data_IF_723934772942
#
_entry.id   IF_723934772942
#
_cell.length_a   1.000
_cell.length_b   1.000
_cell.length_c   1.000
_cell.angle_alpha   90.00
_cell.angle_beta   90.00
_cell.angle_gamma   90.00
#
_symmetry.space_group_name_H-M   'P 1'
#
loop_
_entity.id
_entity.type
_entity.pdbx_description
1 polymer ?
#
# COMPACT_ATOMS: atom_id res chain seq x y z
N UNK A 1 16.53 1.04 4.19
CA UNK A 1 16.03 0.42 2.90
C UNK A 1 14.96 0.35 2.27
N UNK A 2 14.16 0.22 0.61
CA UNK A 2 12.99 1.01 0.33
C UNK A 2 11.79 0.55 1.11
N UNK A 3 12.23 -0.64 1.37
CA UNK A 3 11.43 -1.27 2.64
C UNK A 3 11.14 -0.45 3.91
N UNK A 4 11.85 -0.39 4.34
CA UNK A 4 12.04 0.21 5.53
C UNK A 4 11.69 1.95 5.28
N UNK A 5 11.82 2.22 4.10
CA UNK A 5 11.45 3.82 4.00
C UNK A 5 9.83 4.03 3.40
N UNK A 6 9.18 2.93 3.07
CA UNK A 6 7.94 2.69 2.10
C UNK A 6 6.93 2.27 3.98
N UNK A 7 7.49 1.49 5.14
CA UNK A 7 6.70 1.40 6.42
C UNK A 7 6.80 2.45 6.97
N UNK A 8 7.96 3.47 7.22
CA UNK A 8 7.74 4.83 7.65
C UNK A 8 6.86 6.00 6.97
N UNK A 9 6.87 5.88 6.03
CA UNK A 9 5.96 6.70 4.64
C UNK A 9 4.36 6.25 5.31
N UNK A 10 4.37 5.20 5.33
CA UNK A 10 2.61 4.49 5.34
C UNK A 10 2.56 4.69 6.62
N UNK A 11 3.25 4.26 8.16
CA UNK A 11 2.94 4.96 9.36
C UNK A 11 2.68 6.14 9.35
N UNK A 12 3.36 7.42 8.80
CA UNK A 12 3.44 8.51 8.85
C UNK A 12 2.35 8.89 7.71
N UNK A 13 1.90 8.72 7.01
CA UNK A 13 0.17 8.34 6.96
C UNK A 13 -0.76 8.51 7.37
N UNK A 14 -1.31 6.96 7.76
CA UNK A 14 -2.05 6.68 8.85
C UNK A 14 -2.36 8.06 9.69
N UNK A 15 -0.95 7.97 10.42
CA UNK A 15 -0.73 9.48 11.42
C UNK A 15 -1.41 10.36 11.14
N UNK A 16 -1.39 11.22 10.11
CA UNK A 16 -1.70 12.13 8.94
C UNK A 16 -2.86 12.71 9.31
N UNK A 17 -3.84 11.04 8.79
CA UNK A 17 -4.90 10.73 8.27
C UNK A 17 -5.67 10.96 9.38
N UNK A 18 -5.21 10.28 10.71
CA UNK A 18 -5.78 9.93 11.96
C UNK A 18 -6.61 8.20 11.72
N UNK A 19 -5.97 7.85 11.02
CA UNK A 19 -6.72 6.27 10.45
C UNK A 19 -5.67 5.13 11.32
N UNK A 20 -6.54 4.19 11.86
CA UNK A 20 -5.70 3.21 13.19
C UNK A 20 -5.71 2.16 11.01
N UNK A 21 -3.99 1.50 11.72
CA UNK A 21 -3.99 0.11 10.46
C UNK A 21 -4.87 -0.76 10.32
N UNK A 22 -6.02 -1.04 11.14
CA UNK A 22 -6.76 -2.21 11.29
C UNK A 22 -7.88 -2.19 9.96
N UNK A 23 -8.26 -0.21 10.07
CA UNK A 23 -8.96 0.12 9.05
C UNK A 23 -8.84 -0.05 7.63
N UNK A 24 -7.51 -0.61 7.33
CA UNK A 24 -6.87 -0.67 5.93
C UNK A 24 -7.49 -1.66 5.19
N UNK A 25 -7.77 -1.70 4.22
CA UNK A 25 -8.69 -3.11 3.43
C UNK A 25 -7.79 -3.36 1.66
N UNK A 26 -7.05 -2.08 1.60
CA UNK A 26 -5.89 -2.31 0.53
C UNK A 26 -4.51 -1.59 0.95
N UNK A 27 -3.68 -2.40 0.63
CA UNK A 27 -2.11 -2.07 0.66
C UNK A 27 -1.31 -2.08 -0.68
N UNK A 28 -1.41 -1.15 -1.24
CA UNK A 28 -0.29 -0.97 -3.05
C UNK A 28 1.23 -0.45 -2.97
N UNK A 29 2.25 -1.18 -3.46
CA UNK A 29 3.18 -0.81 -3.32
C UNK A 29 3.62 -0.47 -4.93
N UNK A 30 4.03 0.91 -5.18
CA UNK A 30 3.55 1.23 -6.41
C UNK A 30 5.49 1.64 -7.29
N UNK A 31 6.48 1.76 -5.92
CA UNK A 31 7.57 1.91 -6.57
C UNK A 31 8.22 0.88 -7.55
N UNK A 32 9.39 1.83 -8.35
CA UNK A 32 9.92 1.29 -9.40
C UNK A 32 11.17 0.66 -9.06
N UNK A 33 11.74 0.87 -7.64
CA UNK A 33 12.61 0.02 -7.61
C UNK A 33 12.18 -1.24 -6.44
N UNK A 34 12.47 -2.46 -6.86
CA UNK A 34 12.14 -3.64 -5.95
C UNK A 34 13.80 -4.63 -5.75
N UNK A 35 13.31 -5.09 -4.78
CA UNK A 35 14.46 -5.92 -3.62
C UNK A 35 14.38 -7.00 -4.82
N UNK A 36 13.17 -8.34 -4.63
CA UNK A 36 13.10 -9.24 -5.51
C UNK A 36 12.30 -8.84 -6.55
N UNK A 37 11.94 -9.62 -6.89
CA UNK A 37 10.71 -10.34 -7.77
C UNK A 37 9.34 -10.81 -7.25
N UNK A 38 9.86 -12.14 -6.45
CA UNK A 38 8.99 -12.23 -5.38
C UNK A 38 9.64 -12.27 -3.91
N UNK A 39 8.99 -12.39 -3.14
CA UNK A 39 7.72 -12.06 -2.96
C UNK A 39 7.11 -10.45 -3.08
N UNK A 40 6.15 -9.84 -3.62
CA UNK A 40 5.87 -8.34 -3.46
C UNK A 40 6.40 -7.35 -2.51
N UNK A 41 6.84 -6.52 -2.68
CA UNK A 41 7.28 -5.40 -1.82
C UNK A 41 6.80 -4.82 -0.94
N UNK A 42 4.90 -4.87 -1.24
CA UNK A 42 3.76 -4.86 -0.56
C UNK A 42 3.68 -5.82 0.58
N UNK A 43 3.86 -6.99 0.33
CA UNK A 43 4.26 -7.94 1.76
C UNK A 43 4.66 -7.38 2.86
N UNK A 44 5.93 -7.27 2.76
CA UNK A 44 7.37 -6.60 3.80
C UNK A 44 6.74 -5.42 4.58
N UNK A 45 6.02 -4.58 3.91
CA UNK A 45 5.22 -3.32 4.12
C UNK A 45 4.41 -3.56 4.91
N UNK A 46 3.31 -4.21 4.46
CA UNK A 46 1.93 -4.42 5.17
C UNK A 46 2.47 -5.13 6.83
N UNK A 47 3.58 -6.34 6.29
CA UNK A 47 3.66 -6.82 7.85
C UNK A 47 4.37 -5.71 8.92
N UNK A 48 5.60 -4.98 8.02
CA UNK A 48 6.10 -4.06 9.13
C UNK A 48 5.41 -2.58 9.60
N UNK A 49 4.20 -2.77 8.71
CA UNK A 49 2.93 -1.37 9.53
C UNK A 49 2.27 -2.24 10.46
N UNK A 50 1.79 -3.64 10.30
CA UNK A 50 0.95 -4.18 10.92
C UNK A 50 -0.44 -4.17 10.42
N UNK A 51 -0.92 -3.96 9.65
CA UNK A 51 -1.70 -4.01 8.39
C UNK A 51 -2.39 -5.61 8.90
N UNK A 52 -3.95 -5.57 8.77
CA UNK A 52 -4.73 -6.93 9.48
C UNK A 52 -4.46 -7.85 8.47
N UNK A 53 -4.77 -9.09 8.70
CA UNK A 53 -4.37 -10.19 7.54
C UNK A 53 -5.56 -9.91 6.53
N UNK A 54 -6.66 -9.42 6.84
CA UNK A 54 -7.91 -9.24 5.83
C UNK A 54 -7.37 -8.07 4.60
N UNK A 55 -6.26 -7.41 4.99
CA UNK A 55 -5.60 -6.03 3.92
C UNK A 55 -5.72 -6.52 2.66
N UNK A 56 -5.71 -6.77 1.60
CA UNK A 56 -5.35 -7.05 0.51
C UNK A 56 -4.21 -6.57 -0.16
N UNK A 57 -3.02 -7.22 -0.63
CA UNK A 57 -1.51 -6.11 -0.92
C UNK A 57 -1.18 -6.69 -2.01
N UNK A 58 -0.42 -5.91 -2.92
CA UNK A 58 0.18 -6.24 -4.03
C UNK A 58 1.03 -5.21 -4.57
N UNK A 59 2.37 -5.42 -5.47
CA UNK A 59 2.94 -4.27 -5.74
C UNK A 59 2.17 -4.19 -7.61
N UNK A 60 2.15 -3.06 -8.08
CA UNK A 60 1.91 -2.14 -9.31
C UNK A 60 3.36 -1.58 -9.73
N UNK A 61 3.65 -2.12 -11.07
CA UNK A 61 4.38 -1.98 -11.75
C UNK A 61 4.13 -0.84 -13.01
N UNK A 62 4.43 0.30 -13.12
CA UNK A 62 4.38 1.24 -14.24
C UNK A 62 5.17 2.29 -14.47
N UNK A 63 6.52 2.68 -14.10
CA UNK A 63 7.41 3.42 -13.78
C UNK A 63 6.46 4.49 -12.96
N UNK A 64 6.77 5.85 -13.42
CA UNK A 64 6.36 6.94 -12.86
C UNK A 64 4.96 6.85 -12.34
N UNK A 65 4.40 5.84 -13.94
CA UNK A 65 2.62 6.26 -13.58
C UNK A 65 2.27 4.94 -12.41
N UNK A 66 2.88 4.31 -12.06
CA UNK A 66 2.55 2.89 -10.85
C UNK A 66 1.46 3.59 -9.85
N UNK A 67 2.15 5.01 -8.97
CA UNK A 67 1.13 5.51 -8.19
C UNK A 67 0.07 6.06 -9.00
N UNK A 68 -0.30 6.81 -9.81
CA UNK A 68 -1.55 7.04 -10.56
C UNK A 68 -2.17 5.40 -10.74
N UNK A 69 -1.94 4.77 -11.91
CA UNK A 69 -2.83 3.11 -11.63
C UNK A 69 -3.12 2.80 -10.30
N UNK A 70 -2.26 2.71 -9.43
CA UNK A 70 -2.34 2.37 -7.82
C UNK A 70 -3.98 3.16 -7.26
N UNK A 71 -3.27 4.44 -7.16
CA UNK A 71 -4.99 5.61 -6.65
C UNK A 71 -6.19 5.27 -8.04
N UNK A 72 -5.86 4.41 -8.87
CA UNK A 72 -7.41 4.58 -9.81
C UNK A 72 -8.12 2.79 -9.27
N UNK A 73 -7.06 1.92 -9.01
CA UNK A 73 -7.21 0.82 -8.35
C UNK A 73 -8.43 1.01 -7.08
N UNK A 74 -7.60 1.32 -6.35
CA UNK A 74 -8.24 1.80 -4.91
C UNK A 74 -9.20 2.65 -5.03
N UNK A 75 -9.68 3.72 -5.61
CA UNK A 75 -10.69 4.34 -6.02
C UNK A 75 -11.58 3.45 -6.00
N UNK A 76 -11.58 2.89 -7.56
CA UNK A 76 -12.88 1.31 -7.52
C UNK A 76 -13.14 1.12 -6.90
N UNK A 77 -12.38 0.38 -5.93
CA UNK A 77 -12.73 -0.57 -4.67
C UNK A 77 -13.48 0.40 -3.86
N UNK A 78 -12.64 1.67 -3.42
CA UNK A 78 -13.59 2.04 -2.56
C UNK A 78 -15.11 2.33 -2.68
N UNK A 79 -15.16 2.69 -3.94
CA UNK A 79 -16.20 3.29 -4.75
C UNK A 79 -17.78 2.09 -4.95
N UNK A 80 -16.50 0.93 -5.02
CA UNK A 80 -17.67 -0.46 -4.78
C UNK A 80 -17.93 -0.73 -3.61
N UNK A 81 -17.82 -0.15 -2.66
CA UNK A 81 -17.45 -0.86 -1.22
C UNK A 81 -17.21 -1.52 -0.79
N UNK A 82 -15.94 -2.29 -1.67
CA UNK A 82 -15.15 -3.30 -0.84
C UNK A 82 -13.98 -3.31 0.22
N UNK A 83 -13.86 -1.84 -0.32
CA UNK A 83 -12.85 -1.27 1.46
C UNK A 83 -13.58 -0.19 1.51
N UNK A 84 -13.25 0.31 2.67
CA UNK A 84 -13.19 1.99 3.43
C UNK A 84 -12.13 2.44 2.97
N UNK A 85 -10.52 2.19 2.80
CA UNK A 85 -9.20 2.72 3.31
C UNK A 85 -7.79 2.07 2.32
N UNK A 86 -7.32 2.50 2.06
CA UNK A 86 -6.11 2.32 1.05
C UNK A 86 -5.02 2.67 1.37
N UNK A 87 -4.07 2.19 1.88
CA UNK A 87 -2.43 2.70 1.35
C UNK A 87 -1.74 2.46 0.33
N UNK A 88 -1.30 3.70 0.02
CA UNK A 88 -0.50 3.79 -1.62
C UNK A 88 0.83 4.06 -1.43
N UNK A 89 2.11 3.59 -1.59
CA UNK A 89 3.43 4.15 -1.19
C UNK A 89 4.40 3.52 -2.53
N UNK A 90 5.10 4.71 -2.81
CA UNK A 90 6.13 3.98 -4.01
C UNK A 90 7.87 5.10 -3.67
#
# INVERSE_FOLDING_TARGET
GFVEGGIAAGKKALAEAGIEAQQIGLMINASVTRANLEPSVAVSIHDGIGLPSSAMNFDIANACLGFVNAMAVAATMIESGAIEYALVVA
#
